data_IF_576410348731
#
_entry.id   IF_576410348731
#
_cell.length_a   1.000
_cell.length_b   1.000
_cell.length_c   1.000
_cell.angle_alpha   90.00
_cell.angle_beta   90.00
_cell.angle_gamma   90.00
#
_symmetry.space_group_name_H-M   'P 1'
#
loop_
_entity.id
_entity.type
_entity.pdbx_description
1 polymer ?
#
# COMPACT_ATOMS: atom_id res chain seq x y z
N UNK A 1 2.20 -18.46 21.25
CA UNK A 1 1.28 -19.84 20.32
C UNK A 1 2.50 -19.88 19.48
N UNK A 2 2.89 -18.53 18.54
CA UNK A 2 3.04 -18.83 17.25
C UNK A 2 4.83 -19.12 16.74
N UNK A 3 5.88 -18.34 17.68
CA UNK A 3 7.71 -18.97 18.01
C UNK A 3 7.55 -19.41 19.04
N UNK A 4 6.75 -20.33 19.83
CA UNK A 4 7.35 -20.94 21.11
C UNK A 4 7.59 -22.42 20.79
N UNK A 5 6.38 -23.22 20.11
CA UNK A 5 6.51 -24.65 19.82
C UNK A 5 8.23 -24.48 18.37
N UNK A 6 8.75 -24.06 18.28
CA UNK A 6 9.85 -23.96 16.68
C UNK A 6 11.18 -23.76 17.57
N UNK A 7 11.13 -23.54 19.19
CA UNK A 7 12.25 -24.16 19.81
C UNK A 7 11.91 -25.81 20.24
N UNK A 8 11.13 -26.45 20.34
CA UNK A 8 11.13 -27.69 20.69
C UNK A 8 10.40 -28.55 20.33
N UNK A 9 9.60 -28.29 18.42
CA UNK A 9 9.11 -29.47 18.33
C UNK A 9 8.91 -29.69 16.89
N UNK A 10 9.15 -30.06 15.96
CA UNK A 10 9.61 -29.92 14.56
C UNK A 10 8.10 -29.12 13.63
N UNK A 11 8.20 -28.02 13.28
CA UNK A 11 7.57 -27.28 12.96
C UNK A 11 7.93 -26.80 11.44
N UNK A 12 6.60 -26.43 10.65
CA UNK A 12 6.23 -26.18 9.26
C UNK A 12 5.46 -25.35 9.12
N UNK A 13 5.60 -24.88 8.12
CA UNK A 13 4.84 -23.71 7.00
C UNK A 13 3.33 -24.35 6.75
N UNK A 14 2.29 -24.42 6.98
CA UNK A 14 1.36 -24.68 6.14
C UNK A 14 0.67 -24.39 4.82
N UNK A 15 0.14 -25.07 4.27
CA UNK A 15 -0.14 -24.78 2.71
C UNK A 15 -0.15 -22.98 2.39
N UNK A 16 -0.87 -22.41 3.32
CA UNK A 16 -2.12 -20.96 3.24
C UNK A 16 -0.45 -20.16 3.39
N UNK A 17 0.78 -20.23 4.38
CA UNK A 17 1.60 -19.76 4.40
C UNK A 17 2.95 -19.80 3.03
N UNK A 18 2.53 -21.03 3.07
CA UNK A 18 3.23 -21.31 1.68
C UNK A 18 3.13 -20.86 0.51
N UNK A 19 2.24 -20.93 0.47
CA UNK A 19 1.52 -19.70 -0.72
C UNK A 19 1.42 -18.47 -0.56
N UNK A 20 1.39 -17.76 -0.06
CA UNK A 20 1.57 -16.11 0.91
C UNK A 20 3.07 -16.41 0.61
N UNK A 21 4.00 -16.91 1.02
CA UNK A 21 5.33 -16.56 0.71
C UNK A 21 6.24 -16.95 -0.33
N UNK A 22 5.59 -17.75 -1.28
CA UNK A 22 6.16 -17.84 -2.42
C UNK A 22 5.15 -16.90 -3.48
N UNK A 23 4.02 -16.61 -3.47
CA UNK A 23 3.74 -15.28 -3.95
C UNK A 23 4.31 -13.81 -3.62
N UNK A 24 4.52 -13.76 -2.30
CA UNK A 24 5.41 -12.48 -1.90
C UNK A 24 7.10 -12.01 -2.30
N UNK A 25 7.50 -13.21 -2.38
CA UNK A 25 8.69 -13.23 -2.94
C UNK A 25 9.05 -13.51 -4.28
N UNK A 26 7.73 -13.71 -5.26
CA UNK A 26 7.90 -13.50 -6.69
C UNK A 26 7.82 -11.60 -6.49
N UNK A 27 6.41 -11.75 -6.55
CA UNK A 27 6.51 -9.92 -6.15
C UNK A 27 7.91 -9.21 -6.08
N UNK A 28 8.49 -9.82 -4.93
CA UNK A 28 9.67 -8.54 -4.58
C UNK A 28 10.83 -9.13 -4.96
N UNK A 29 11.26 -10.28 -5.40
CA UNK A 29 12.13 -10.60 -6.23
C UNK A 29 12.21 -10.50 -7.21
N UNK A 30 11.33 -10.49 -7.64
CA UNK A 30 11.12 -10.47 -9.74
C UNK A 30 9.56 -10.52 -10.05
N UNK A 31 9.44 -9.20 -9.89
CA UNK A 31 7.64 -8.28 -10.62
C UNK A 31 7.89 -8.71 -11.88
N UNK A 32 7.42 -8.69 -12.33
CA UNK A 32 6.87 -8.71 -13.86
C UNK A 32 6.34 -7.18 -14.17
N UNK A 33 7.25 -6.66 -15.05
CA UNK A 33 7.30 -5.13 -14.98
C UNK A 33 6.55 -4.20 -16.42
N UNK A 34 5.68 -3.42 -16.56
CA UNK A 34 6.09 -2.69 -15.31
C UNK A 34 5.54 -3.11 -13.97
N UNK A 35 5.99 -2.59 -12.81
CA UNK A 35 5.37 -3.19 -11.32
C UNK A 35 4.88 -2.04 -10.67
N UNK A 36 3.63 -1.44 -10.18
CA UNK A 36 3.21 -0.61 -9.91
C UNK A 36 2.43 -1.05 -8.73
N UNK A 37 3.03 0.07 -7.34
CA UNK A 37 2.84 0.16 -6.26
C UNK A 37 1.23 1.36 -5.73
N UNK A 38 0.28 1.19 -5.12
CA UNK A 38 -1.05 2.22 -5.01
C UNK A 38 -0.55 1.94 -3.45
N UNK A 39 -0.50 3.18 -2.81
CA UNK A 39 -0.47 3.29 -1.49
C UNK A 39 -1.34 4.12 -1.28
N UNK A 40 -2.58 4.27 -0.12
CA UNK A 40 -3.87 5.18 -0.15
C UNK A 40 -4.09 4.68 1.47
N UNK A 41 -5.25 4.96 2.17
CA UNK A 41 -5.89 4.82 3.35
C UNK A 41 -5.30 5.74 4.20
N UNK A 42 -5.60 5.37 5.75
CA UNK A 42 -5.34 6.45 6.92
C UNK A 42 -4.12 6.36 7.53
N UNK A 43 -2.88 5.48 6.51
CA UNK A 43 -1.81 5.62 7.43
C UNK A 43 -0.84 5.95 6.74
N UNK A 44 0.24 6.51 6.94
CA UNK A 44 1.51 6.61 5.84
C UNK A 44 2.56 6.44 6.73
N UNK A 45 3.22 6.42 8.00
CA UNK A 45 4.23 6.48 9.01
C UNK A 45 5.06 4.92 8.18
N UNK A 46 4.36 3.96 8.32
CA UNK A 46 5.30 3.10 7.96
C UNK A 46 4.92 2.83 6.26
N UNK A 47 4.27 3.85 5.59
CA UNK A 47 4.30 3.30 3.83
C UNK A 47 5.38 4.20 3.60
N UNK A 48 5.93 5.41 3.93
CA UNK A 48 7.24 6.23 3.40
C UNK A 48 8.37 5.36 3.45
N UNK A 49 8.80 4.34 4.73
CA UNK A 49 10.04 3.55 4.62
C UNK A 49 9.67 2.28 3.37
N UNK A 50 8.33 1.79 3.66
CA UNK A 50 8.04 1.55 1.98
C UNK A 50 8.23 1.65 1.21
N UNK A 51 7.67 2.42 0.60
CA UNK A 51 8.21 3.35 -0.72
C UNK A 51 9.64 3.31 -1.19
N UNK A 52 10.63 4.36 -0.04
CA UNK A 52 12.27 4.34 -0.06
C UNK A 52 12.51 2.78 -0.51
N UNK A 53 11.91 1.86 0.18
CA UNK A 53 12.44 0.32 -0.51
C UNK A 53 12.52 -0.29 -1.38
N UNK A 54 10.82 0.05 -1.49
CA UNK A 54 10.62 -0.81 -2.87
C UNK A 54 11.11 -0.01 -4.40
N UNK A 55 11.49 1.22 -4.25
CA UNK A 55 12.35 1.98 -5.40
C UNK A 55 13.37 1.90 -5.29
N UNK A 56 14.15 2.05 -4.30
CA UNK A 56 15.81 1.49 -4.03
C UNK A 56 16.21 0.45 -4.76
N UNK A 57 15.25 -0.68 -4.38
CA UNK A 57 15.46 -2.29 -4.74
C UNK A 57 15.22 -2.32 -5.91
N UNK A 58 14.05 -1.46 -6.64
CA UNK A 58 14.34 -1.51 -8.25
C UNK A 58 13.02 -2.46 -8.29
N UNK A 59 11.85 -3.01 -7.27
CA UNK A 59 10.93 -3.62 -7.36
C UNK A 59 9.89 -3.31 -7.57
N UNK A 60 9.43 -1.68 -7.42
CA UNK A 60 8.52 -0.84 -7.64
C UNK A 60 9.21 -0.12 -9.44
N UNK A 61 8.57 -0.39 -10.13
CA UNK A 61 8.84 1.12 -11.33
C UNK A 61 8.16 2.39 -10.83
N UNK A 62 7.24 2.33 -10.69
CA UNK A 62 6.10 3.38 -9.87
C UNK A 62 5.36 3.19 -8.82
N UNK A 63 5.13 4.39 -8.21
CA UNK A 63 4.24 4.35 -6.66
C UNK A 63 3.27 5.40 -7.07
N UNK A 64 2.15 5.25 -6.94
CA UNK A 64 1.00 6.35 -7.10
C UNK A 64 0.44 5.92 -5.03
N UNK A 65 0.38 7.60 -4.74
CA UNK A 65 -0.16 7.46 -3.39
C UNK A 65 -1.67 8.24 -3.50
N UNK A 66 -2.21 7.79 -2.45
CA UNK A 66 -4.07 8.31 -2.38
C UNK A 66 -4.12 8.34 -0.80
N UNK A 67 -5.06 8.85 -0.36
CA UNK A 67 -5.37 9.18 1.11
C UNK A 67 -4.60 10.10 2.14
N UNK A 68 -4.28 9.76 3.34
CA UNK A 68 -3.08 10.21 4.18
C UNK A 68 -1.71 10.13 3.62
N UNK A 69 -0.90 9.32 2.59
CA UNK A 69 0.15 8.89 1.86
C UNK A 69 0.19 9.99 1.19
N UNK A 70 -1.02 10.39 0.21
CA UNK A 70 -0.39 11.46 -0.50
C UNK A 70 -0.89 12.89 0.10
N UNK A 71 -1.31 12.88 1.17
CA UNK A 71 -1.71 14.40 2.24
C UNK A 71 -0.42 14.11 2.35
N UNK A 72 0.65 13.34 3.25
CA UNK A 72 1.89 13.40 3.57
C UNK A 72 2.65 14.56 3.05
N UNK A 73 3.09 13.71 1.87
CA UNK A 73 3.59 13.86 0.16
C UNK A 73 3.47 15.41 -0.13
N UNK A 74 2.56 15.32 -0.46
CA UNK A 74 1.83 17.05 -0.77
C UNK A 74 2.41 18.31 0.61
N UNK A 75 2.18 17.86 1.81
CA UNK A 75 2.44 18.97 2.40
C UNK A 75 4.21 18.97 2.47
N UNK A 76 5.08 17.75 2.68
CA UNK A 76 6.32 17.90 2.13
C UNK A 76 7.07 18.58 1.62
N UNK A 77 6.08 19.04 0.03
CA UNK A 77 6.33 19.99 -0.83
C UNK A 77 5.80 21.18 -0.47
N UNK A 78 5.48 21.13 0.48
CA UNK A 78 5.16 22.71 0.79
C UNK A 78 3.57 23.43 0.34
N UNK A 79 2.88 22.39 0.30
CA UNK A 79 1.34 22.74 -0.34
C UNK A 79 0.79 22.66 1.08
N UNK A 80 -0.01 24.19 1.12
CA UNK A 80 -0.36 23.61 2.85
C UNK A 80 -1.89 23.14 2.32
N UNK A 81 -2.16 22.68 3.40
CA UNK A 81 -3.69 21.66 2.66
C UNK A 81 -4.88 21.87 3.36
N UNK A 82 -4.90 23.27 4.56
CA UNK A 82 -5.82 23.27 5.13
C UNK A 82 -5.45 22.83 6.90
N UNK A 83 -5.59 23.59 7.65
CA UNK A 83 -5.68 23.24 9.51
C UNK A 83 -6.05 21.47 9.54
N UNK A 84 -7.49 21.40 9.05
CA UNK A 84 -8.30 20.26 9.29
C UNK A 84 -7.13 18.82 8.70
N UNK A 85 -7.29 18.99 7.16
CA UNK A 85 -6.62 18.15 7.25
C UNK A 85 -4.90 17.80 7.54
N UNK A 86 -4.54 18.86 8.06
CA UNK A 86 -2.58 19.06 8.79
C UNK A 86 -2.70 18.33 10.02
N UNK A 87 -3.61 18.83 10.91
CA UNK A 87 -4.07 17.90 12.17
C UNK A 87 -4.55 16.22 11.89
N UNK A 88 -5.01 16.35 11.56
CA UNK A 88 -5.25 14.67 10.40
C UNK A 88 -3.99 13.65 10.25
N UNK A 89 -3.05 15.00 9.80
CA UNK A 89 -1.30 14.02 9.84
C UNK A 89 -0.51 13.99 10.94
N UNK A 90 -0.69 14.91 11.54
CA UNK A 90 -0.29 14.93 12.62
C UNK A 90 -0.94 13.88 13.88
N UNK A 91 -2.02 13.66 13.56
CA UNK A 91 -2.48 12.60 14.42
C UNK A 91 -1.96 11.15 14.35
N UNK A 92 -1.61 10.53 13.23
CA UNK A 92 -0.87 9.69 12.20
C UNK A 92 0.68 9.78 12.36
N UNK A 93 1.32 10.84 12.35
CA UNK A 93 2.76 10.69 12.25
C UNK A 93 3.34 12.07 13.22
N UNK A 94 4.63 12.27 12.64
CA UNK A 94 5.82 13.31 13.63
C UNK A 94 6.34 14.14 12.90
N UNK A 95 6.80 14.93 13.33
CA UNK A 95 6.94 15.96 12.35
C UNK A 95 8.60 15.81 11.63
N UNK A 96 9.18 14.59 12.37
CA UNK A 96 10.25 13.94 11.75
C UNK A 96 10.20 13.36 10.23
N UNK A 97 9.13 12.88 10.05
CA UNK A 97 8.42 12.22 8.94
C UNK A 97 8.71 13.10 7.79
N UNK A 98 8.04 13.93 8.03
CA UNK A 98 8.22 15.19 6.67
C UNK A 98 9.38 15.23 6.35
N UNK A 99 10.57 15.56 6.84
CA UNK A 99 11.62 15.56 6.65
C UNK A 99 12.08 14.27 5.66
N UNK A 100 11.82 13.15 6.09
CA UNK A 100 12.24 12.07 5.54
C UNK A 100 10.73 12.00 4.51
N UNK A 101 9.75 11.86 4.25
CA UNK A 101 9.27 12.43 2.95
C UNK A 101 9.91 12.72 1.69
N UNK A 102 10.43 13.89 2.51
CA UNK A 102 10.83 15.07 1.66
C UNK A 102 12.16 14.56 0.80
N UNK A 103 13.38 14.15 1.57
CA UNK A 103 13.93 13.08 1.13
C UNK A 103 13.50 11.85 0.07
N UNK A 104 12.93 11.17 0.55
CA UNK A 104 12.28 10.01 -0.48
C UNK A 104 12.01 10.92 -1.98
N UNK A 105 10.80 11.61 -1.49
CA UNK A 105 10.55 12.41 -2.95
C UNK A 105 11.36 13.19 -3.62
N UNK A 106 12.66 13.36 -3.38
CA UNK A 106 13.36 14.40 -3.71
C UNK A 106 14.05 13.74 -4.90
N UNK A 107 14.66 12.00 -4.11
CA UNK A 107 15.27 11.20 -4.54
C UNK A 107 14.44 10.53 -5.47
N UNK A 108 13.13 10.06 -6.19
CA UNK A 108 12.38 9.70 -6.88
C UNK A 108 11.34 10.42 -7.02
N UNK A 109 11.22 11.51 -7.26
CA UNK A 109 10.20 12.34 -8.01
C UNK A 109 9.63 11.90 -9.20
N UNK A 110 10.32 11.33 -9.89
CA UNK A 110 9.59 10.92 -11.09
C UNK A 110 8.99 9.49 -11.40
N UNK A 111 9.24 8.66 -10.38
CA UNK A 111 8.51 7.25 -10.08
C UNK A 111 7.50 7.75 -9.11
N UNK A 112 6.99 8.58 -8.25
CA UNK A 112 6.13 9.24 -7.48
C UNK A 112 4.79 9.79 -7.71
N UNK A 113 3.94 9.36 -7.63
CA UNK A 113 2.73 10.49 -8.51
C UNK A 113 1.46 10.87 -7.19
N UNK A 114 1.09 11.62 -7.52
CA UNK A 114 0.60 11.98 -6.34
C UNK A 114 -0.84 12.80 -6.96
N UNK A 115 -1.54 12.86 -6.35
CA UNK A 115 -3.16 13.46 -6.88
C UNK A 115 -2.97 14.84 -7.11
N UNK A 116 -3.89 15.35 -8.21
CA UNK A 116 -4.15 16.70 -8.71
C UNK A 116 -5.14 17.13 -8.41
N UNK A 117 -6.37 16.73 -7.79
CA UNK A 117 -7.58 17.10 -7.47
C UNK A 117 -8.07 16.04 -6.65
N UNK A 118 -9.04 16.27 -5.74
CA UNK A 118 -9.51 15.93 -4.48
C UNK A 118 -11.49 16.04 -4.41
N UNK A 119 -11.36 15.67 -3.75
CA UNK A 119 -12.94 15.16 -3.31
C UNK A 119 -13.26 16.05 -1.80
N UNK A 120 -14.17 16.44 -1.70
CA UNK A 120 -14.71 17.32 -0.08
C UNK A 120 -16.11 17.18 -0.31
N UNK A 121 -16.63 17.42 0.94
CA UNK A 121 -18.14 17.78 1.22
C UNK A 121 -18.57 18.99 1.45
N UNK A 122 -18.91 19.54 0.52
CA UNK A 122 -19.65 21.01 0.65
C UNK A 122 -21.62 20.75 0.38
N UNK A 123 -21.71 21.67 1.87
CA UNK A 123 -22.97 21.33 1.49
C UNK A 123 -23.88 19.92 1.37
N UNK A 124 -23.01 19.35 1.99
CA UNK A 124 -24.05 17.81 2.40
C UNK A 124 -23.74 17.08 0.73
N UNK A 125 -22.91 17.56 -0.40
CA UNK A 125 -22.97 17.17 -1.35
C UNK A 125 -21.12 17.10 -1.99
N UNK A 126 -20.78 15.88 -2.63
CA UNK A 126 -19.52 15.85 -2.80
C UNK A 126 -18.97 17.03 -3.67
N UNK A 127 -18.25 17.32 -3.50
CA UNK A 127 -17.92 18.12 -4.51
C UNK A 127 -16.09 18.26 -4.91
N UNK A 128 -15.62 18.27 -6.45
CA UNK A 128 -14.18 18.32 -6.34
C UNK A 128 -13.56 19.34 -6.55
N UNK A 129 -12.37 19.36 -5.96
CA UNK A 129 -11.31 20.85 -6.17
C UNK A 129 -10.03 20.38 -6.60
N UNK A 130 -9.55 20.92 -7.38
CA UNK A 130 -8.28 20.78 -7.34
C UNK A 130 -6.76 21.25 -6.64
N UNK A 131 -5.80 20.79 -6.90
CA UNK A 131 -4.80 20.71 -5.73
C UNK A 131 -4.20 22.44 -6.08
N UNK A 132 -4.22 23.57 -6.83
CA UNK A 132 -4.33 24.69 -6.74
C UNK A 132 -5.25 25.47 -6.13
N UNK A 133 -6.54 25.06 -5.78
CA UNK A 133 -7.39 25.21 -4.75
C UNK A 133 -7.44 25.08 -3.29
N UNK A 134 -6.42 24.41 -2.64
CA UNK A 134 -5.64 24.70 -1.96
C UNK A 134 -5.12 25.61 -1.35
N UNK A 135 -5.39 25.97 0.51
CA UNK A 135 -5.75 25.23 1.49
C UNK A 135 -7.15 25.17 1.71
N UNK A 136 -7.94 23.64 1.90
CA UNK A 136 -9.09 23.36 1.70
C UNK A 136 -9.87 23.57 3.23
N UNK A 137 -11.18 24.24 3.54
CA UNK A 137 -11.84 24.54 4.50
C UNK A 137 -12.15 22.81 5.19
N UNK A 138 -12.10 22.15 4.05
CA UNK A 138 -13.24 20.51 4.16
C UNK A 138 -12.13 19.45 4.12
N UNK A 139 -12.57 18.04 4.74
CA UNK A 139 -11.84 17.41 4.26
C UNK A 139 -11.46 16.96 3.44
N UNK A 140 -10.21 16.46 3.08
CA UNK A 140 -9.79 15.75 1.50
C UNK A 140 -10.15 13.98 1.65
N UNK A 141 -11.41 13.72 1.37
CA UNK A 141 -12.14 12.48 1.61
C UNK A 141 -11.49 11.31 0.52
N UNK A 142 -11.73 11.46 -0.90
CA UNK A 142 -11.10 11.23 -1.99
C UNK A 142 -10.49 11.78 -2.76
N UNK A 143 -10.33 10.80 -3.83
CA UNK A 143 -9.37 11.76 -4.79
C UNK A 143 -10.41 12.50 -6.44
N UNK A 144 -10.12 12.98 -6.88
CA UNK A 144 -10.96 13.45 -7.71
C UNK A 144 -10.72 12.92 -9.17
N UNK A 145 -12.02 13.19 -10.08
CA UNK A 145 -11.87 12.22 -11.16
C UNK A 145 -10.09 12.49 -12.07
N UNK A 146 -9.81 13.67 -12.41
CA UNK A 146 -8.30 14.19 -13.23
C UNK A 146 -7.82 12.38 -12.62
N UNK A 147 -7.41 12.75 -11.35
CA UNK A 147 -7.04 11.63 -10.66
C UNK A 147 -6.50 10.45 -11.00
N UNK A 148 -7.93 9.89 -10.86
CA UNK A 148 -8.70 8.63 -11.17
C UNK A 148 -8.25 8.47 -12.78
N UNK A 149 -8.60 8.98 -13.91
CA UNK A 149 -8.22 9.28 -15.15
C UNK A 149 -6.59 8.99 -15.28
N UNK A 150 -5.52 9.84 -14.49
CA UNK A 150 -4.44 9.94 -14.61
C UNK A 150 -3.68 8.85 -13.91
N UNK A 151 -3.92 8.00 -12.87
CA UNK A 151 -3.67 6.76 -12.27
C UNK A 151 -4.11 5.28 -13.06
N UNK A 152 -5.37 5.15 -13.98
CA UNK A 152 -5.61 4.56 -14.33
C UNK A 152 -5.09 4.18 -16.12
N UNK A 153 -4.22 5.32 -16.05
CA UNK A 153 -3.09 5.73 -17.68
C UNK A 153 -2.38 5.23 -17.44
N UNK A 154 -1.76 5.14 -15.91
CA UNK A 154 -0.84 4.47 -15.58
C UNK A 154 -0.40 3.56 -15.14
N UNK A 155 -1.92 2.99 -14.83
CA UNK A 155 -1.88 0.99 -14.56
C UNK A 155 -2.15 0.95 -15.60
N UNK A 156 -2.80 1.09 -16.14
CA UNK A 156 -2.82 0.39 -18.19
C UNK A 156 -1.89 -0.43 -18.54
N UNK A 157 -0.75 0.10 -18.40
CA UNK A 157 0.66 -0.60 -18.89
C UNK A 157 1.24 -1.27 -18.11
N UNK A 158 0.54 -1.46 -16.59
CA UNK A 158 1.52 -2.46 -15.72
C UNK A 158 1.27 -4.15 -16.02
N UNK A 159 2.29 -4.78 -15.33
CA UNK A 159 2.00 -6.08 -15.44
C UNK A 159 2.36 -6.64 -14.19
N UNK A 160 2.55 -6.04 -13.29
CA UNK A 160 2.01 -6.23 -12.05
C UNK A 160 1.75 -5.28 -10.88
N UNK A 161 0.28 -5.46 -10.04
CA UNK A 161 0.14 -4.50 -9.52
C UNK A 161 -0.33 -4.42 -7.87
N UNK A 162 0.57 -3.40 -7.07
CA UNK A 162 0.49 -3.84 -5.67
C UNK A 162 -0.50 -2.68 -5.10
N UNK A 163 -1.64 -3.10 -4.63
CA UNK A 163 -2.80 -2.12 -4.07
C UNK A 163 -2.51 -2.75 -2.13
N UNK A 164 -2.39 -1.73 -1.89
CA UNK A 164 -2.77 -0.73 0.00
C UNK A 164 -3.45 -0.15 0.34
N UNK A 165 -4.34 -0.27 0.75
CA UNK A 165 -5.01 1.10 1.25
C UNK A 165 -5.98 1.71 0.35
N UNK A 166 -7.60 2.29 0.89
CA UNK A 166 -8.26 2.76 -0.22
C UNK A 166 -7.84 4.09 -0.49
N UNK A 167 -8.38 4.92 -1.74
CA UNK A 167 -7.78 5.84 -2.30
C UNK A 167 -8.76 7.40 -1.70
N UNK A 168 -9.91 6.81 -0.81
CA UNK A 168 -10.65 7.72 0.32
C UNK A 168 -11.20 6.68 1.08
N UNK A 169 -12.65 7.64 1.76
CA UNK A 169 -13.20 6.96 2.30
C UNK A 169 -14.49 6.19 1.94
N UNK A 170 -13.88 4.79 1.68
CA UNK A 170 -14.63 4.30 0.75
C UNK A 170 -16.14 3.51 1.91
N UNK A 171 -15.94 3.58 3.18
CA UNK A 171 -17.08 3.38 3.96
C UNK A 171 -18.32 4.36 3.12
N UNK A 172 -18.08 5.45 2.68
CA UNK A 172 -18.84 6.79 2.36
C UNK A 172 -19.21 6.47 1.06
N UNK A 173 -20.39 6.14 0.60
CA UNK A 173 -20.78 6.08 -0.86
C UNK A 173 -20.64 7.53 -1.50
N UNK A 174 -20.43 8.43 -1.28
CA UNK A 174 -19.84 10.17 -1.53
C UNK A 174 -18.24 10.15 -1.71
N UNK A 175 -17.43 9.08 -1.21
CA UNK A 175 -16.06 9.09 -0.93
C UNK A 175 -15.63 7.93 -1.35
N UNK A 176 -16.20 6.44 -1.98
CA UNK A 176 -15.64 5.26 -2.67
C UNK A 176 -15.66 5.30 -3.97
N UNK A 177 -15.84 6.63 -4.69
CA UNK A 177 -15.16 6.56 -6.05
C UNK A 177 -14.02 6.15 -6.89
N UNK A 178 -13.33 7.01 -6.24
CA UNK A 178 -12.16 6.53 -6.07
C UNK A 178 -11.40 5.41 -5.90
N UNK A 179 -11.59 5.06 -4.86
CA UNK A 179 -11.51 3.46 -4.78
C UNK A 179 -12.17 2.35 -5.80
N UNK A 180 -13.44 2.76 -5.89
CA UNK A 180 -13.90 2.02 -6.69
C UNK A 180 -13.67 2.01 -8.06
N UNK A 181 -13.30 3.04 -8.75
CA UNK A 181 -12.70 3.03 -9.73
C UNK A 181 -11.37 2.53 -10.36
N UNK A 182 -10.31 2.97 -9.10
CA UNK A 182 -9.07 2.50 -8.97
C UNK A 182 -9.48 0.69 -8.99
N UNK A 183 -9.00 0.64 -8.25
CA UNK A 183 -9.87 -1.11 -7.76
C UNK A 183 -10.71 -2.00 -8.61
N UNK A 184 -11.42 -1.35 -9.78
CA UNK A 184 -12.16 -2.20 -10.83
C UNK A 184 -11.32 -2.01 -11.75
N UNK A 185 -11.09 -0.90 -12.01
CA UNK A 185 -9.81 -0.81 -13.51
C UNK A 185 -9.16 -2.23 -13.12
N UNK A 186 -7.80 -2.14 -11.97
CA UNK A 186 -6.94 -3.39 -11.95
C UNK A 186 -7.58 -4.30 -12.23
N UNK A 187 -8.78 -5.12 -11.02
CA UNK A 187 -9.34 -6.28 -11.20
C UNK A 187 -10.00 -6.66 -12.27
N UNK A 188 -10.71 -5.23 -13.45
CA UNK A 188 -10.90 -6.06 -15.13
C UNK A 188 -9.69 -6.25 -15.78
N UNK A 189 -8.50 -5.66 -15.69
CA UNK A 189 -7.11 -5.68 -16.56
C UNK A 189 -6.67 -7.19 -16.24
N UNK A 190 -5.43 -7.40 -17.46
CA UNK A 190 -4.50 -8.74 -16.99
C UNK A 190 -3.61 -8.64 -16.62
N UNK A 191 -3.74 -7.74 -15.73
CA UNK A 191 -2.36 -7.38 -14.42
C UNK A 191 -2.20 -8.76 -13.55
N UNK A 192 -1.22 -8.89 -13.23
CA UNK A 192 -1.06 -9.82 -11.76
C UNK A 192 -1.36 -8.73 -10.84
N UNK A 193 -2.36 -9.13 -10.02
CA UNK A 193 -3.03 -8.03 -8.54
C UNK A 193 -2.81 -8.52 -7.19
N UNK A 194 -2.39 -7.84 -6.41
CA UNK A 194 -1.91 -8.00 -4.92
C UNK A 194 -2.36 -7.38 -4.23
N UNK A 195 -3.31 -7.56 -3.47
CA UNK A 195 -3.99 -7.15 -2.44
C UNK A 195 -3.56 -6.89 -1.18
N UNK A 196 -3.44 -5.86 -0.14
CA UNK A 196 -2.63 -6.10 1.16
C UNK A 196 -3.54 -5.06 2.08
N UNK A 197 -3.67 -4.84 3.35
CA UNK A 197 -4.18 -4.80 4.14
C UNK A 197 -5.42 -4.69 4.26
N UNK A 198 -5.77 -4.86 5.82
CA UNK A 198 -7.16 -5.06 6.21
C UNK A 198 -8.51 -4.27 5.59
N UNK A 199 -7.98 -2.72 5.45
CA UNK A 199 -9.25 -2.05 4.87
C UNK A 199 -9.48 -2.02 3.22
N UNK A 200 -8.03 -2.75 2.25
CA UNK A 200 -7.86 -3.13 0.94
C UNK A 200 -8.79 -4.20 0.67
N UNK A 201 -8.99 -5.06 1.54
CA UNK A 201 -9.08 -6.43 1.49
C UNK A 201 -11.24 -6.07 1.69
N UNK A 202 -11.27 -5.05 2.71
CA UNK A 202 -12.80 -4.88 2.94
C UNK A 202 -13.46 -4.12 1.73
N UNK A 203 -12.68 -3.34 1.22
CA UNK A 203 -13.02 -2.42 0.17
C UNK A 203 -13.28 -3.91 -0.98
N UNK A 204 -12.47 -4.19 -1.62
CA UNK A 204 -12.52 -5.20 -2.89
C UNK A 204 -13.81 -6.61 -2.56
N UNK A 205 -13.97 -6.92 -1.34
CA UNK A 205 -15.06 -7.75 -0.60
C UNK A 205 -16.45 -6.66 -0.77
N UNK A 206 -16.17 -5.83 -0.50
CA UNK A 206 -17.39 -4.59 -0.49
C UNK A 206 -18.21 -4.38 -2.01
N UNK A 207 -16.77 -4.48 -2.91
CA UNK A 207 -16.83 -4.43 -4.02
C UNK A 207 -17.50 -5.41 -4.97
N UNK A 208 -17.86 -6.93 -4.51
CA UNK A 208 -17.52 -7.49 -5.06
C UNK A 208 -16.72 -8.11 -5.93
N UNK A 209 -14.79 -7.81 -5.77
CA UNK A 209 -13.98 -8.10 -6.77
C UNK A 209 -12.99 -8.97 -6.31
N UNK A 210 -13.20 -9.70 -5.24
CA UNK A 210 -12.59 -10.74 -4.30
C UNK A 210 -11.94 -11.98 -5.96
N UNK A 211 -12.74 -11.94 -6.49
CA UNK A 211 -12.70 -13.46 -7.07
C UNK A 211 -11.31 -12.85 -8.62
N UNK A 212 -11.52 -11.28 -9.05
CA UNK A 212 -10.83 -10.85 -10.44
C UNK A 212 -9.27 -10.67 -9.96
N UNK A 213 -9.21 -10.47 -8.22
CA UNK A 213 -7.65 -10.16 -7.35
C UNK A 213 -7.24 -11.26 -7.43
N UNK A 214 -5.65 -11.47 -8.42
CA UNK A 214 -4.84 -13.00 -8.55
C UNK A 214 -4.17 -12.72 -7.15
N UNK A 215 -4.14 -12.56 -6.45
CA UNK A 215 -3.51 -12.39 -4.66
C UNK A 215 -4.65 -11.90 -3.83
N UNK A 216 -4.30 -12.47 -2.68
CA UNK A 216 -4.91 -11.43 -1.34
C UNK A 216 -4.85 -12.12 -0.28
N UNK A 217 -3.63 -10.94 0.28
CA UNK A 217 -2.87 -11.15 1.72
C UNK A 217 -3.71 -11.52 3.21
N UNK A 218 -3.55 -12.26 3.20
CA UNK A 218 -4.00 -11.85 4.70
C UNK A 218 -3.14 -11.89 5.33
N UNK A 219 -1.98 -11.26 5.33
CA UNK A 219 -0.98 -10.99 6.32
C UNK A 219 -1.06 -9.67 7.22
N UNK A 220 -1.77 -8.71 6.33
CA UNK A 220 -2.14 -7.58 6.95
C UNK A 220 -0.66 -6.35 7.32
N UNK A 221 -0.32 -5.69 8.40
CA UNK A 221 0.81 -5.31 8.81
C UNK A 221 2.24 -6.35 8.16
N UNK A 222 2.10 -7.62 8.24
CA UNK A 222 3.06 -7.77 8.56
C UNK A 222 3.63 -8.53 6.91
N UNK A 223 2.62 -7.65 5.85
CA UNK A 223 3.08 -8.18 4.47
C UNK A 223 3.87 -6.56 4.26
N UNK A 224 3.70 -5.53 4.82
CA UNK A 224 4.02 -4.37 4.88
C UNK A 224 5.66 -4.82 4.95
N UNK A 225 6.14 -5.00 6.38
CA UNK A 225 7.07 -5.64 7.16
C UNK A 225 7.85 -6.15 6.26
N UNK A 226 7.19 -7.62 5.63
CA UNK A 226 7.53 -8.33 4.75
C UNK A 226 8.36 -7.42 3.21
N UNK A 227 7.56 -6.58 2.92
CA UNK A 227 7.72 -5.44 1.97
C UNK A 227 9.20 -4.74 2.05
N UNK A 228 9.22 -4.33 3.44
CA UNK A 228 10.35 -3.54 4.17
C UNK A 228 11.72 -4.81 4.24
N UNK A 229 11.82 -5.75 3.78
CA UNK A 229 12.82 -7.13 4.32
C UNK A 229 13.01 -7.20 5.62
N UNK A 230 11.98 -6.76 6.19
CA UNK A 230 12.42 -6.58 7.84
C UNK A 230 11.70 -8.29 7.99
N UNK A 231 12.99 -8.78 9.14
CA UNK A 231 12.72 -10.13 9.56
C UNK A 231 11.07 -10.41 10.29
N UNK A 232 10.22 -11.30 9.33
CA UNK A 232 9.32 -11.63 10.18
C UNK A 232 9.47 -12.59 11.23
N UNK A 233 9.42 -12.63 12.69
CA UNK A 233 9.88 -13.52 13.66
C UNK A 233 9.40 -15.29 13.74
N UNK A 234 7.97 -15.35 12.97
CA UNK A 234 7.63 -16.47 12.81
C UNK A 234 8.27 -16.91 11.26
N UNK A 235 8.82 -16.92 10.41
CA UNK A 235 9.67 -16.76 8.94
C UNK A 235 10.93 -17.32 10.00
N UNK A 236 12.11 -16.38 10.58
CA UNK A 236 12.82 -16.86 11.00
C UNK A 236 13.13 -17.44 12.40
N UNK A 237 11.95 -18.04 12.50
CA UNK A 237 12.00 -18.90 13.89
C UNK A 237 11.34 -20.58 13.29
N UNK A 238 11.01 -20.67 11.62
CA UNK A 238 10.58 -21.70 10.80
C UNK A 238 11.98 -21.92 9.93
N UNK A 239 13.03 -20.93 9.59
CA UNK A 239 14.13 -21.29 9.16
C UNK A 239 15.40 -21.46 10.08
N UNK A 240 15.27 -21.33 11.13
CA UNK A 240 15.83 -21.66 12.47
C UNK A 240 15.75 -23.75 12.29
N UNK A 241 14.47 -23.87 12.86
CA UNK A 241 14.08 -25.17 12.61
C UNK A 241 14.19 -26.20 11.76
N UNK A 242 14.78 -25.91 10.53
CA UNK A 242 15.24 -26.09 8.84
C UNK A 242 16.80 -26.43 9.27
N UNK A 243 17.48 -25.48 10.29
CA UNK A 243 18.75 -25.53 10.41
C UNK A 243 19.29 -26.53 11.09
N UNK A 244 18.67 -26.75 12.13
CA UNK A 244 18.94 -27.91 13.22
C UNK A 244 18.43 -29.09 13.14
N UNK A 245 17.51 -29.08 12.12
CA UNK A 245 17.18 -30.43 12.07
C UNK A 245 17.79 -31.45 10.13
N UNK A 246 18.83 -30.26 10.01
CA UNK A 246 20.10 -30.81 9.33
C UNK A 246 21.05 -31.13 9.49
N UNK A 247 20.80 -30.77 10.89
CA UNK A 247 22.35 -31.13 11.45
C UNK A 247 23.05 -32.61 11.84
N UNK A 248 21.49 -33.02 12.51
CA UNK A 248 20.82 -34.16 13.30
C UNK A 248 20.84 -35.11 12.37
N UNK A 249 20.42 -34.87 10.65
CA UNK A 249 20.66 -36.00 9.77
C UNK A 249 21.56 -36.33 9.18
N UNK A 250 23.10 -35.40 9.65
CA UNK A 250 24.70 -35.41 9.21
C UNK A 250 25.28 -36.14 10.41
N UNK A 251 24.27 -36.58 11.39
CA UNK A 251 25.02 -37.51 12.59
C UNK A 251 24.40 -38.70 13.12
N UNK A 252 23.64 -39.05 11.99
CA UNK A 252 23.15 -40.61 12.07
C UNK A 252 23.76 -41.22 10.30
#
# INVERSE_FOLDING_TARGET
>A
SLIGFTAVLPSCAGRLMEKELATLEKVIKNPEKPCIFLFGGAKFSDVIITIEHVLSNKTADKVLLTGLPANAFLKAQGYNLGEKNESALLEEGKSEQFEEIKKVFTTFKDDIYLPVDFAVLENEKRKEIKLNELPSKYNLFDIGEKTIEKFKDILMNAKTVFLSGPCGVFENPLFRKGTEEIFTFVANSKTFSIVGGGHTVAAVEQMNLRDKISHISTGGGSLEKFMMSEKLAVIEALKNVKKDSQVHIKEK
#
